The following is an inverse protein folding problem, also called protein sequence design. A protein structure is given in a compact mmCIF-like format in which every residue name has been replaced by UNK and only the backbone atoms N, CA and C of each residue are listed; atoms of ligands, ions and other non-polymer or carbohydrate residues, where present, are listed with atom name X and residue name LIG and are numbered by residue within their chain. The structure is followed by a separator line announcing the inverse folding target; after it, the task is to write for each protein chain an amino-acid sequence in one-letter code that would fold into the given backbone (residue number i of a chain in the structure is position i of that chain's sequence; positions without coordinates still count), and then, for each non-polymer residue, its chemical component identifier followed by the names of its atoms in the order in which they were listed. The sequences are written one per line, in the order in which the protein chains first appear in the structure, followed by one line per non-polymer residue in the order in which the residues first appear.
data_IF_668066239341
#
_entry.id   IF_668066239341
#
_cell.length_a   1.000
_cell.length_b   1.000
_cell.length_c   1.000
_cell.angle_alpha   90.00
_cell.angle_beta   90.00
_cell.angle_gamma   90.00
#
_symmetry.space_group_name_H-M   'P 1'
#
loop_
_entity.id
_entity.type
_entity.pdbx_description
1 polymer ?
#
# COMPACT_ATOMS: atom_id res chain seq x y z
N UNK A 1 -21.18 -80.13 49.55
CA UNK A 1 -22.10 -79.58 49.13
C UNK A 1 -21.46 -78.83 47.90
N UNK A 2 -22.19 -79.29 46.84
CA UNK A 2 -21.42 -78.77 45.33
C UNK A 2 -21.65 -77.45 45.04
N UNK A 3 -20.64 -76.66 45.09
CA UNK A 3 -20.91 -74.85 44.56
C UNK A 3 -21.27 -75.22 43.08
N UNK A 4 -22.26 -74.04 42.60
CA UNK A 4 -22.70 -74.18 41.09
C UNK A 4 -21.95 -73.00 40.80
N UNK A 5 -21.33 -72.94 40.17
CA UNK A 5 -20.65 -72.33 38.81
C UNK A 5 -21.89 -71.77 37.99
N UNK A 6 -22.45 -70.21 38.62
CA UNK A 6 -23.73 -69.55 37.72
C UNK A 6 -22.74 -68.95 36.85
N UNK A 7 -22.52 -69.43 35.71
CA UNK A 7 -21.94 -69.11 34.47
C UNK A 7 -23.01 -67.69 33.74
N UNK A 8 -22.53 -66.70 33.67
CA UNK A 8 -23.63 -65.24 33.06
C UNK A 8 -24.38 -66.38 31.81
N UNK A 9 -25.85 -66.03 31.77
CA UNK A 9 -26.86 -66.68 30.38
C UNK A 9 -26.11 -65.72 29.26
N UNK A 10 -25.83 -66.33 28.38
CA UNK A 10 -25.28 -66.34 26.80
C UNK A 10 -26.03 -65.13 26.14
N UNK A 11 -27.34 -64.65 26.55
CA UNK A 11 -28.46 -63.81 26.52
C UNK A 11 -27.36 -62.10 27.03
N UNK A 12 -27.17 -62.24 28.41
CA UNK A 12 -26.46 -61.49 29.15
C UNK A 12 -24.96 -60.87 28.60
N UNK A 13 -24.37 -61.95 28.17
CA UNK A 13 -23.51 -61.75 27.83
C UNK A 13 -23.08 -61.10 26.02
N UNK A 14 -24.48 -61.87 25.54
CA UNK A 14 -24.92 -60.75 24.41
C UNK A 14 -24.97 -59.45 24.44
N UNK A 15 -25.88 -58.89 25.12
CA UNK A 15 -25.67 -57.26 25.35
C UNK A 15 -24.47 -57.02 26.38
N UNK A 16 -23.99 -57.33 26.86
CA UNK A 16 -22.77 -56.71 26.88
C UNK A 16 -21.83 -56.40 26.17
N UNK A 17 -21.78 -57.29 25.14
CA UNK A 17 -20.72 -57.45 24.01
C UNK A 17 -21.21 -56.62 22.84
N UNK A 18 -22.29 -56.29 22.83
CA UNK A 18 -22.90 -55.28 22.04
C UNK A 18 -22.92 -54.20 22.51
N UNK A 19 -23.27 -53.58 23.78
CA UNK A 19 -23.11 -52.18 24.49
C UNK A 19 -21.58 -52.10 24.94
N UNK A 20 -20.89 -52.85 24.60
CA UNK A 20 -18.93 -52.36 24.51
C UNK A 20 -18.67 -51.88 23.30
N UNK A 21 -19.22 -53.02 22.20
CA UNK A 21 -18.95 -52.80 20.97
C UNK A 21 -19.23 -51.19 20.25
N UNK A 22 -20.49 -51.10 20.96
CA UNK A 22 -20.93 -49.91 20.71
C UNK A 22 -20.78 -48.46 21.32
N UNK A 23 -20.11 -48.45 22.33
CA UNK A 23 -19.03 -47.60 23.10
C UNK A 23 -18.09 -47.75 22.73
N UNK A 24 -16.86 -48.17 22.11
CA UNK A 24 -16.12 -48.13 21.63
C UNK A 24 -16.03 -47.91 20.37
N UNK A 25 -17.08 -48.00 19.76
CA UNK A 25 -17.14 -47.53 18.36
C UNK A 25 -17.09 -46.15 18.38
N UNK A 26 -18.46 -45.63 18.87
CA UNK A 26 -18.22 -44.13 19.22
C UNK A 26 -16.89 -43.61 19.91
N UNK A 27 -16.06 -43.60 20.99
CA UNK A 27 -15.09 -43.59 21.25
C UNK A 27 -14.23 -43.02 20.03
N UNK A 28 -13.98 -44.09 19.17
CA UNK A 28 -13.31 -44.64 18.34
C UNK A 28 -13.39 -43.71 17.29
N UNK A 29 -15.04 -42.99 16.54
CA UNK A 29 -15.28 -42.06 15.95
C UNK A 29 -15.46 -40.61 16.35
N UNK A 30 -15.71 -40.35 17.89
CA UNK A 30 -14.92 -39.36 18.52
C UNK A 30 -13.78 -39.02 18.20
N UNK A 31 -12.86 -39.86 18.66
CA UNK A 31 -11.17 -39.58 18.34
C UNK A 31 -10.67 -39.14 17.18
N UNK A 32 -10.81 -40.09 15.95
CA UNK A 32 -11.02 -40.34 14.95
C UNK A 32 -11.45 -38.36 13.92
N UNK A 33 -12.52 -38.25 14.42
CA UNK A 33 -13.00 -36.94 14.11
C UNK A 33 -12.59 -35.77 14.66
N UNK A 34 -12.07 -35.84 16.22
CA UNK A 34 -11.18 -35.21 16.61
C UNK A 34 -9.88 -35.16 16.05
N UNK A 35 -9.38 -36.16 15.51
CA UNK A 35 -7.91 -35.68 14.94
C UNK A 35 -8.07 -34.97 13.67
N UNK A 36 -9.05 -35.54 12.80
CA UNK A 36 -9.43 -34.48 11.44
C UNK A 36 -9.99 -33.25 11.44
N UNK A 37 -10.06 -32.21 12.63
CA UNK A 37 -10.13 -30.90 12.78
C UNK A 37 -8.96 -30.15 13.37
N UNK A 38 -8.09 -31.47 14.01
CA UNK A 38 -6.84 -30.66 14.26
C UNK A 38 -5.61 -30.76 12.89
N UNK A 39 -6.16 -31.44 12.02
CA UNK A 39 -5.10 -31.43 10.66
C UNK A 39 -5.75 -30.50 9.72
N UNK A 40 -6.89 -29.92 9.77
CA UNK A 40 -7.31 -29.13 9.06
C UNK A 40 -6.68 -27.91 9.04
N UNK A 41 -6.43 -27.59 10.51
CA UNK A 41 -5.15 -26.55 10.80
C UNK A 41 -4.13 -26.29 10.10
N UNK A 42 -4.01 -24.63 9.56
CA UNK A 42 -2.63 -24.65 9.03
C UNK A 42 -2.01 -23.89 9.60
N UNK A 43 -0.48 -23.67 9.88
CA UNK A 43 -0.21 -22.46 10.33
C UNK A 43 0.84 -21.42 8.98
N UNK A 44 0.51 -20.89 8.95
CA UNK A 44 0.81 -19.72 7.40
C UNK A 44 1.68 -18.69 8.02
N UNK A 45 2.59 -17.96 7.66
CA UNK A 45 2.79 -16.37 8.52
C UNK A 45 3.18 -15.94 6.73
N UNK A 46 2.76 -14.63 6.68
CA UNK A 46 3.71 -13.86 5.64
C UNK A 46 4.10 -12.36 6.41
N UNK A 47 5.17 -11.84 5.57
CA UNK A 47 5.73 -11.02 6.12
C UNK A 47 5.12 -9.70 5.03
N UNK A 48 4.29 -8.60 5.66
CA UNK A 48 3.50 -7.74 4.90
C UNK A 48 4.17 -6.33 4.89
N UNK A 49 5.42 -6.46 5.67
CA UNK A 49 6.19 -5.08 5.94
C UNK A 49 7.54 -5.11 6.65
N UNK A 50 8.63 -4.09 6.36
CA UNK A 50 9.72 -3.50 6.98
C UNK A 50 10.04 -2.32 7.25
N UNK A 51 10.44 -1.79 8.30
CA UNK A 51 10.75 -0.60 8.81
C UNK A 51 12.20 -0.94 8.86
N UNK A 52 13.47 -0.13 9.12
CA UNK A 52 14.64 0.22 9.90
C UNK A 52 14.58 1.36 10.72
N UNK A 53 14.81 1.46 11.65
CA UNK A 53 15.31 2.16 12.79
C UNK A 53 16.30 3.57 12.26
N UNK A 54 15.92 4.90 12.56
CA UNK A 54 16.70 5.78 11.28
C UNK A 54 17.87 5.36 11.92
N UNK A 55 18.47 5.15 13.15
CA UNK A 55 20.04 5.01 13.42
C UNK A 55 20.23 3.43 13.38
N UNK A 56 19.91 2.82 12.37
CA UNK A 56 19.81 1.20 12.13
C UNK A 56 20.22 0.70 13.49
N UNK A 57 20.18 0.45 14.15
CA UNK A 57 20.17 -0.13 15.47
C UNK A 57 19.03 -1.53 15.33
N UNK A 58 17.88 -0.96 14.82
CA UNK A 58 16.62 -2.27 15.01
C UNK A 58 15.91 -2.49 13.35
N UNK A 59 15.20 -3.66 13.04
CA UNK A 59 14.17 -3.06 12.17
C UNK A 59 13.26 -4.34 12.55
N UNK A 60 12.41 -3.25 12.51
CA UNK A 60 10.59 -3.69 13.29
C UNK A 60 10.25 -4.65 11.40
N UNK A 61 9.82 -5.74 11.77
CA UNK A 61 9.01 -6.48 10.75
C UNK A 61 7.27 -7.11 11.02
N UNK A 62 6.38 -6.32 9.98
CA UNK A 62 4.80 -6.71 10.36
C UNK A 62 4.99 -7.90 9.94
N UNK A 63 4.53 -8.87 10.72
CA UNK A 63 3.93 -10.33 10.69
C UNK A 63 2.70 -10.46 10.31
N UNK A 64 1.83 -11.14 9.35
CA UNK A 64 0.72 -11.54 9.21
C UNK A 64 0.60 -12.86 9.27
N UNK A 65 -0.50 -13.26 10.48
CA UNK A 65 -0.99 -15.11 10.46
C UNK A 65 -1.87 -15.33 9.14
N UNK A 66 -1.71 -15.95 8.27
CA UNK A 66 -2.69 -16.05 7.34
C UNK A 66 -3.01 -17.62 7.06
N UNK A 67 -2.87 -18.37 8.09
CA UNK A 67 -3.17 -19.79 8.18
C UNK A 67 -4.41 -19.85 9.14
N UNK A 68 -5.34 -21.00 9.40
CA UNK A 68 -6.03 -20.94 10.03
C UNK A 68 -6.17 -21.06 11.68
N UNK A 69 -5.04 -21.71 12.21
CA UNK A 69 -4.43 -22.29 13.63
C UNK A 69 -3.71 -20.87 14.01
N UNK A 70 -3.65 -20.30 15.64
CA UNK A 70 -2.72 -19.93 16.20
C UNK A 70 -1.20 -19.54 16.21
N UNK A 71 -0.70 -18.89 16.16
CA UNK A 71 0.84 -19.44 16.09
C UNK A 71 1.52 -17.89 16.59
N UNK A 72 2.64 -18.25 17.45
CA UNK A 72 3.84 -17.85 18.36
C UNK A 72 5.21 -17.98 17.64
N UNK A 73 6.09 -16.46 17.40
CA UNK A 73 7.59 -16.55 16.56
C UNK A 73 8.08 -17.10 18.04
N UNK A 74 9.07 -18.05 18.03
CA UNK A 74 9.77 -18.77 18.62
C UNK A 74 11.46 -18.07 18.44
N UNK A 75 11.76 -18.02 17.44
CA UNK A 75 13.08 -17.41 17.21
C UNK A 75 13.03 -16.75 15.77
N UNK A 76 14.07 -16.00 15.81
CA UNK A 76 14.30 -15.05 14.85
C UNK A 76 16.21 -15.27 14.22
N UNK A 77 16.38 -15.09 13.40
CA UNK A 77 17.90 -15.61 12.49
C UNK A 77 17.88 -14.15 11.33
N UNK A 78 19.34 -13.92 11.43
CA UNK A 78 20.04 -12.80 11.02
C UNK A 78 20.90 -13.23 10.06
N UNK A 79 20.75 -13.18 8.46
CA UNK A 79 21.90 -14.33 7.85
C UNK A 79 22.37 -15.68 8.24
N UNK A 80 20.90 -16.28 8.66
CA UNK A 80 21.01 -17.47 9.25
C UNK A 80 22.03 -17.93 10.45
N UNK A 81 22.11 -16.58 11.34
CA UNK A 81 22.66 -17.00 12.28
C UNK A 81 21.83 -16.66 13.59
N UNK A 82 21.29 -16.61 14.48
CA UNK A 82 20.52 -16.43 15.38
C UNK A 82 20.53 -14.84 15.90
N UNK A 83 19.39 -13.96 15.95
CA UNK A 83 18.99 -12.89 16.36
C UNK A 83 19.82 -13.00 18.03
N UNK A 84 20.43 -11.69 18.36
CA UNK A 84 20.71 -12.01 19.96
C UNK A 84 19.70 -11.02 20.66
N UNK A 85 18.78 -9.92 20.12
CA UNK A 85 17.79 -9.79 20.39
C UNK A 85 15.98 -9.50 19.58
N UNK A 86 15.59 -9.82 19.63
CA UNK A 86 13.98 -9.48 19.09
C UNK A 86 13.22 -9.52 20.46
N UNK A 87 12.28 -9.11 19.93
CA UNK A 87 10.87 -8.09 20.80
C UNK A 87 9.75 -7.93 20.00
N UNK A 88 8.16 -8.56 20.46
CA UNK A 88 7.01 -7.73 20.06
C UNK A 88 6.94 -7.02 20.77
N UNK A 89 6.64 -6.12 19.53
CA UNK A 89 6.78 -4.59 19.74
C UNK A 89 5.71 -3.90 20.48
N UNK A 90 4.23 -4.85 20.18
CA UNK A 90 3.16 -4.74 20.63
C UNK A 90 1.91 -5.81 21.00
N UNK A 91 1.11 -6.05 21.78
CA UNK A 91 0.16 -7.27 21.69
C UNK A 91 0.58 -8.33 22.55
N UNK A 92 0.22 -9.68 22.32
CA UNK A 92 0.57 -10.86 22.80
C UNK A 92 1.54 -11.18 21.71
N UNK A 93 2.73 -12.46 22.20
CA UNK A 93 3.52 -12.99 21.30
C UNK A 93 2.69 -14.08 20.09
N UNK A 94 1.31 -14.19 20.87
CA UNK A 94 0.32 -15.17 19.87
C UNK A 94 -0.04 -14.24 19.24
N UNK A 95 -0.03 -14.61 17.87
CA UNK A 95 -0.72 -14.10 16.49
C UNK A 95 -2.10 -15.07 16.05
N UNK A 96 -3.23 -14.35 16.45
CA UNK A 96 -3.92 -15.64 15.98
C UNK A 96 -4.40 -15.13 14.34
N UNK A 97 -5.08 -16.36 13.80
CA UNK A 97 -5.79 -15.67 12.49
C UNK A 97 -6.13 -14.79 11.82
N UNK A 98 -5.69 -13.92 10.83
CA UNK A 98 -6.13 -12.93 10.19
C UNK A 98 -5.08 -11.29 10.92
N UNK A 99 -4.60 -11.94 12.44
CA UNK A 99 -3.84 -10.94 13.12
C UNK A 99 -2.78 -10.42 12.47
N UNK A 100 -1.93 -9.58 12.88
CA UNK A 100 -0.61 -8.57 12.57
C UNK A 100 0.46 -8.79 13.83
N UNK A 101 1.29 -8.85 14.18
CA UNK A 101 2.51 -8.54 14.66
C UNK A 101 3.69 -7.81 14.59
N UNK A 102 3.93 -6.74 15.18
CA UNK A 102 5.20 -6.00 14.76
C UNK A 102 6.20 -7.06 15.37
N UNK A 103 7.42 -7.13 14.86
CA UNK A 103 8.49 -8.06 15.57
C UNK A 103 9.71 -6.87 15.58
N UNK A 104 10.47 -6.50 16.74
CA UNK A 104 11.68 -6.18 16.40
C UNK A 104 13.02 -6.96 16.97
N UNK A 105 13.80 -6.54 15.61
CA UNK A 105 15.20 -7.17 16.22
C UNK A 105 16.53 -6.66 15.72
N UNK A 106 16.90 -6.12 17.21
CA UNK A 106 17.96 -5.56 17.11
C UNK A 106 19.21 -6.12 17.19
N UNK A 107 20.30 -5.00 16.31
CA UNK A 107 21.82 -5.85 15.97
C UNK A 107 22.72 -4.35 15.66
N UNK A 108 23.83 -4.75 15.65
CA UNK A 108 24.81 -3.64 14.93
C UNK A 108 24.81 -3.46 13.43
N UNK A 109 23.45 -3.19 12.68
CA UNK A 109 23.06 -3.66 11.20
C UNK A 109 24.76 -2.51 10.57
N UNK A 110 25.40 -2.99 9.51
CA UNK A 110 26.27 -2.00 8.68
C UNK A 110 25.24 -1.27 7.91
N UNK A 111 25.59 0.38 7.68
CA UNK A 111 24.71 1.26 6.84
C UNK A 111 24.75 0.54 5.75
N UNK A 112 23.77 0.40 4.62
CA UNK A 112 24.03 -0.23 3.18
C UNK A 112 24.16 -1.83 2.67
N UNK A 113 24.20 -2.73 4.27
CA UNK A 113 24.34 -4.14 4.12
C UNK A 113 22.93 -4.62 3.78
N UNK A 114 22.95 -6.10 2.93
CA UNK A 114 21.52 -6.65 2.49
C UNK A 114 21.67 -7.69 3.98
N UNK A 115 20.62 -7.42 4.62
CA UNK A 115 20.28 -8.55 5.69
C UNK A 115 19.43 -9.25 5.26
N UNK A 116 19.12 -10.96 5.53
CA UNK A 116 18.23 -11.83 5.20
C UNK A 116 17.99 -11.57 7.01
N UNK A 117 16.41 -11.78 7.13
CA UNK A 117 15.48 -12.02 8.89
C UNK A 117 14.56 -13.45 8.07
N UNK A 118 15.02 -14.28 8.75
CA UNK A 118 13.84 -15.28 9.33
C UNK A 118 13.82 -15.58 10.55
N UNK A 119 12.01 -15.34 10.48
CA UNK A 119 11.34 -15.51 11.66
C UNK A 119 10.68 -17.01 11.60
N UNK A 120 11.18 -17.39 12.53
CA UNK A 120 10.54 -19.27 12.58
C UNK A 120 9.45 -19.23 14.18
N UNK A 121 7.84 -20.24 13.97
CA UNK A 121 6.94 -20.67 14.81
C UNK A 121 7.66 -21.35 16.01
N UNK A 122 6.80 -21.63 16.66
CA UNK A 122 7.31 -22.69 17.68
C UNK A 122 6.75 -23.84 17.31
N UNK A 123 6.58 -24.01 15.99
CA UNK A 123 5.96 -25.38 15.59
C UNK A 123 6.95 -25.52 13.85
N UNK A 124 7.80 -24.87 13.73
CA UNK A 124 9.35 -24.96 13.34
C UNK A 124 9.01 -24.39 11.45
N UNK A 125 7.51 -23.90 11.19
CA UNK A 125 7.37 -22.85 10.08
C UNK A 125 8.02 -21.58 10.00
N UNK A 126 8.66 -21.59 8.97
CA UNK A 126 10.01 -19.83 8.22
C UNK A 126 8.94 -19.09 7.68
N UNK A 127 9.34 -17.70 8.03
CA UNK A 127 9.21 -17.17 7.21
C UNK A 127 10.06 -15.82 6.87
N UNK A 128 10.55 -15.42 5.73
CA UNK A 128 11.62 -14.98 5.87
C UNK A 128 11.63 -13.51 4.64
N UNK A 129 12.63 -12.29 5.06
CA UNK A 129 12.34 -11.52 4.38
C UNK A 129 13.69 -10.63 3.90
N UNK A 130 14.39 -10.35 3.08
CA UNK A 130 15.24 -9.59 2.60
C UNK A 130 15.19 -8.13 2.70
N UNK A 131 15.86 -7.49 3.13
CA UNK A 131 16.03 -5.92 3.42
C UNK A 131 17.53 -5.42 3.60
N UNK A 132 17.56 -4.43 2.84
CA UNK A 132 18.71 -3.23 2.93
C UNK A 132 19.00 -2.16 4.26
N UNK A 133 20.29 -2.51 5.05
CA UNK A 133 19.83 -1.50 5.94
C UNK A 133 20.50 -0.44 5.35
N UNK A 134 19.57 0.97 5.89
CA UNK A 134 19.96 2.07 4.75
C UNK A 134 21.00 3.02 5.58
N UNK A 135 21.53 4.11 5.05
CA UNK A 135 23.00 4.40 4.96
C UNK A 135 22.90 5.46 6.41
N UNK A 136 23.28 5.45 6.97
CA UNK A 136 23.00 5.86 8.88
C UNK A 136 22.14 6.35 8.81
N UNK A 137 21.81 7.65 9.68
CA UNK A 137 20.17 8.60 9.58
C UNK A 137 19.77 9.30 8.70
N UNK A 138 18.87 8.53 8.43
CA UNK A 138 17.89 8.84 7.36
C UNK A 138 17.72 9.93 7.64
N UNK A 139 17.76 11.00 6.37
CA UNK A 139 17.55 12.43 6.45
C UNK A 139 16.25 12.58 5.21
N UNK A 140 15.31 13.61 6.09
CA UNK A 140 14.18 14.24 5.20
C UNK A 140 14.92 14.85 4.31
N UNK A 141 14.57 14.44 2.63
CA UNK A 141 14.56 14.93 1.30
C UNK A 141 13.81 14.48 0.66
N UNK A 142 13.61 16.03 -0.32
CA UNK A 142 12.18 16.36 -1.10
C UNK A 142 13.03 16.65 -2.36
N UNK A 143 12.20 16.52 -3.16
CA UNK A 143 12.82 17.46 -4.64
C UNK A 143 11.63 17.01 -5.26
N UNK A 144 11.29 18.46 -6.70
CA UNK A 144 9.92 18.04 -7.16
C UNK A 144 10.15 19.04 -8.37
N UNK A 145 9.49 18.72 -9.31
CA UNK A 145 9.81 19.62 -10.88
C UNK A 145 8.82 18.36 -11.66
N UNK A 146 9.14 18.68 -13.12
CA UNK A 146 8.78 18.63 -14.08
C UNK A 146 9.28 17.72 -15.53
N UNK A 147 8.53 16.42 -15.89
CA UNK A 147 9.44 16.00 -17.27
C UNK A 147 8.41 16.04 -18.07
N UNK A 148 9.38 15.52 -19.72
CA UNK A 148 8.43 15.77 -20.47
C UNK A 148 8.44 14.16 -20.67
N UNK A 149 7.10 13.57 -20.76
CA UNK A 149 7.03 11.49 -21.53
C UNK A 149 6.10 11.72 -22.51
N UNK A 150 6.24 10.45 -23.11
CA UNK A 150 5.42 9.80 -23.87
C UNK A 150 4.97 8.36 -23.83
N UNK A 151 4.88 7.61 -24.56
CA UNK A 151 4.93 6.32 -24.47
C UNK A 151 6.10 5.70 -24.52
N UNK A 152 7.17 6.38 -24.87
CA UNK A 152 8.47 5.90 -24.19
C UNK A 152 8.93 5.97 -23.10
N UNK A 153 9.75 5.49 -22.37
CA UNK A 153 10.42 5.86 -21.09
C UNK A 153 11.53 6.70 -21.27
N UNK A 154 11.41 7.93 -20.57
CA UNK A 154 12.75 8.74 -20.45
C UNK A 154 13.04 8.60 -18.93
N UNK A 155 14.14 8.64 -19.09
CA UNK A 155 15.15 9.04 -17.67
C UNK A 155 15.14 10.68 -16.65
N UNK A 156 14.61 10.95 -16.05
CA UNK A 156 14.64 11.87 -14.84
C UNK A 156 15.58 11.74 -13.57
N UNK A 157 16.64 12.15 -13.87
CA UNK A 157 17.97 12.41 -12.93
C UNK A 157 17.43 13.20 -11.70
N UNK A 158 17.56 12.82 -10.55
CA UNK A 158 17.27 13.19 -9.49
C UNK A 158 18.76 14.46 -8.82
N UNK A 159 18.33 15.25 -8.37
CA UNK A 159 19.79 15.84 -8.06
C UNK A 159 20.20 15.58 -6.17
N UNK A 160 18.97 14.76 -6.11
CA UNK A 160 19.30 13.92 -4.33
C UNK A 160 19.77 13.17 -4.58
N UNK A 161 20.43 12.32 -3.79
CA UNK A 161 20.83 11.16 -3.34
C UNK A 161 20.42 10.65 -2.42
N UNK A 162 18.90 9.65 -2.34
CA UNK A 162 17.70 8.79 -1.69
C UNK A 162 18.34 7.07 -1.18
N UNK A 163 18.13 7.17 -0.06
CA UNK A 163 18.07 6.19 0.30
C UNK A 163 17.04 4.54 -0.10
N UNK A 164 16.28 5.21 0.12
CA UNK A 164 14.58 4.67 -0.09
C UNK A 164 14.19 5.44 -1.29
N UNK A 165 14.17 5.94 -2.21
CA UNK A 165 12.93 7.52 -3.11
C UNK A 165 11.64 6.93 -3.08
N UNK A 166 10.14 7.21 -2.53
CA UNK A 166 9.19 7.76 -2.83
C UNK A 166 8.82 8.88 -4.34
N UNK A 167 7.97 8.08 -5.44
CA UNK A 167 8.08 9.16 -6.03
C UNK A 167 6.49 9.14 -6.53
N UNK A 168 5.92 10.23 -6.39
CA UNK A 168 4.11 10.35 -6.46
C UNK A 168 4.53 11.48 -8.31
N UNK A 169 3.80 11.26 -9.44
CA UNK A 169 3.78 12.11 -10.67
C UNK A 169 2.36 12.51 -10.54
N UNK A 170 1.99 13.04 -11.54
CA UNK A 170 0.63 13.75 -12.12
C UNK A 170 1.02 14.21 -13.67
N UNK A 171 0.30 13.98 -13.93
CA UNK A 171 -0.05 14.15 -16.06
C UNK A 171 -0.26 15.38 -15.88
N UNK A 172 -0.16 16.03 -16.95
CA UNK A 172 -1.27 17.47 -17.17
C UNK A 172 -1.87 17.46 -18.72
N UNK A 173 -2.97 17.21 -18.97
CA UNK A 173 -3.44 17.29 -20.28
C UNK A 173 -4.65 18.35 -20.45
N UNK A 174 -5.18 18.54 -21.34
CA UNK A 174 -6.32 19.17 -21.89
C UNK A 174 -7.23 18.30 -23.11
N UNK A 175 -6.03 17.29 -23.80
CA UNK A 175 -6.49 16.59 -25.08
C UNK A 175 -7.15 15.15 -24.41
N UNK A 176 -7.79 14.96 -25.57
CA UNK A 176 -8.71 13.56 -25.54
C UNK A 176 -8.70 12.06 -25.77
N UNK A 177 -6.90 11.76 -25.44
CA UNK A 177 -6.30 11.15 -25.55
C UNK A 177 -6.60 10.77 -23.94
N UNK A 178 -6.23 9.87 -22.99
CA UNK A 178 -6.39 9.26 -21.98
C UNK A 178 -4.97 8.81 -21.38
N UNK A 179 -4.83 9.24 -20.52
CA UNK A 179 -3.23 8.36 -20.02
C UNK A 179 -3.16 8.81 -18.69
N UNK A 180 -2.40 7.93 -18.01
CA UNK A 180 -1.70 8.02 -16.52
C UNK A 180 -0.15 7.35 -16.93
N UNK A 181 0.54 8.02 -15.77
CA UNK A 181 1.93 7.92 -15.37
C UNK A 181 2.68 6.56 -15.08
N UNK A 182 3.28 6.32 -15.87
CA UNK A 182 4.29 4.80 -15.32
C UNK A 182 5.21 5.02 -14.87
N UNK A 183 5.85 4.12 -14.14
CA UNK A 183 7.66 4.38 -13.52
C UNK A 183 8.66 3.44 -13.58
N UNK A 184 9.70 3.10 -13.67
CA UNK A 184 10.11 2.04 -14.05
C UNK A 184 11.79 2.50 -13.76
N UNK A 185 12.81 1.68 -13.06
CA UNK A 185 14.16 1.48 -12.86
C UNK A 185 14.33 2.72 -12.06
N UNK A 186 13.39 2.78 -10.37
CA UNK A 186 13.44 3.54 -9.94
C UNK A 186 15.22 3.00 -9.13
N UNK A 187 15.72 3.92 -8.93
CA UNK A 187 17.19 3.56 -8.16
C UNK A 187 17.71 5.06 -7.24
N UNK A 188 18.52 5.18 -6.58
CA UNK A 188 18.85 6.29 -5.63
C UNK A 188 18.80 7.35 -5.82
N UNK A 189 19.06 7.29 -7.00
CA UNK A 189 19.37 8.83 -8.23
C UNK A 189 18.69 9.40 -9.28
N UNK A 190 17.74 8.85 -9.66
CA UNK A 190 16.82 8.37 -10.90
C UNK A 190 15.79 7.36 -11.18
N UNK A 191 14.90 8.17 -11.91
CA UNK A 191 13.60 6.98 -12.14
C UNK A 191 13.75 7.29 -13.56
N UNK A 192 12.83 6.48 -14.20
CA UNK A 192 12.29 6.49 -15.70
C UNK A 192 10.41 6.89 -15.44
N UNK A 193 10.56 7.49 -16.66
CA UNK A 193 8.87 7.61 -16.55
C UNK A 193 7.98 7.73 -17.77
N UNK A 194 7.22 7.10 -18.28
CA UNK A 194 6.57 7.45 -19.05
C UNK A 194 4.77 7.36 -19.24
N UNK A 195 4.28 8.03 -20.12
CA UNK A 195 2.95 8.08 -19.56
C UNK A 195 2.22 6.95 -20.62
N UNK A 196 0.97 6.38 -20.22
CA UNK A 196 0.19 4.80 -20.76
C UNK A 196 -0.99 5.47 -21.06
N UNK A 197 -1.69 5.21 -22.31
CA UNK A 197 -3.13 4.76 -22.57
C UNK A 197 -3.83 3.67 -22.17
N UNK A 198 -4.89 3.63 -21.49
CA UNK A 198 -5.80 2.25 -21.27
C UNK A 198 -5.93 1.46 -22.35
N UNK A 199 -6.48 2.06 -23.64
CA UNK A 199 -6.01 1.33 -24.55
C UNK A 199 -4.52 1.04 -25.48
N UNK A 200 -4.03 1.03 -25.05
CA UNK A 200 -2.79 0.90 -25.68
C UNK A 200 -2.42 1.62 -27.07
N UNK A 201 -3.61 3.01 -27.21
CA UNK A 201 -2.93 4.15 -28.14
C UNK A 201 -1.82 4.81 -28.34
N UNK A 202 -1.70 5.62 -29.15
CA UNK A 202 -0.34 6.44 -29.20
C UNK A 202 -0.75 7.72 -27.90
N UNK A 203 0.03 8.39 -27.29
CA UNK A 203 -0.14 9.35 -26.33
C UNK A 203 1.16 10.87 -26.88
N UNK A 204 0.17 11.67 -26.93
CA UNK A 204 1.31 12.94 -27.11
C UNK A 204 2.19 13.24 -26.04
N UNK A 205 3.03 13.67 -26.52
CA UNK A 205 4.01 14.74 -25.28
C UNK A 205 3.41 15.23 -24.47
N UNK A 206 3.36 14.27 -22.90
CA UNK A 206 2.90 15.51 -21.26
C UNK A 206 3.80 15.45 -20.80
N UNK A 207 3.31 17.06 -20.34
CA UNK A 207 3.91 17.31 -19.13
C UNK A 207 4.15 16.24 -17.58
N UNK A 208 4.77 16.07 -17.17
CA UNK A 208 4.55 15.31 -15.82
C UNK A 208 5.21 15.59 -14.64
N UNK A 209 4.48 16.09 -13.69
CA UNK A 209 4.65 16.61 -12.55
C UNK A 209 4.85 15.62 -11.76
N UNK A 210 5.69 15.42 -10.78
CA UNK A 210 6.79 14.49 -10.07
C UNK A 210 7.15 15.40 -8.45
N UNK A 211 7.16 14.32 -8.07
CA UNK A 211 7.92 15.28 -6.17
C UNK A 211 8.27 13.78 -5.61
N UNK A 212 9.58 13.65 -4.84
CA UNK A 212 9.81 12.68 -4.49
C UNK A 212 10.46 12.67 -3.32
N UNK A 213 10.30 12.01 -2.31
CA UNK A 213 10.63 11.81 -0.98
C UNK A 213 11.42 10.75 -0.30
N UNK A 214 12.37 10.67 0.55
CA UNK A 214 12.48 10.17 1.49
C UNK A 214 11.86 9.29 2.11
N UNK A 215 11.75 7.76 1.68
CA UNK A 215 11.17 7.24 2.74
C UNK A 215 11.16 7.54 4.20
N UNK A 216 10.12 7.22 4.89
CA UNK A 216 9.88 7.69 6.42
C UNK A 216 8.74 8.29 7.06
N UNK A 217 8.82 8.62 7.96
CA UNK A 217 8.13 9.37 8.82
C UNK A 217 8.01 10.72 9.32
N UNK A 218 7.94 11.87 8.88
CA UNK A 218 8.73 13.09 9.05
C UNK A 218 7.83 13.92 9.59
N UNK A 219 8.50 14.89 10.66
CA UNK A 219 7.86 16.04 11.97
C UNK A 219 8.10 17.28 10.88
N UNK A 220 9.09 17.65 10.39
CA UNK A 220 10.04 18.80 10.07
C UNK A 220 11.27 17.86 8.76
N UNK A 221 10.94 19.14 7.75
CA UNK A 221 10.67 20.77 7.60
C UNK A 221 9.06 20.61 7.16
N UNK A 222 8.83 19.33 6.79
CA UNK A 222 7.53 18.90 6.41
C UNK A 222 6.38 17.90 7.00
N UNK A 223 5.01 18.02 7.33
CA UNK A 223 4.77 16.68 8.31
C UNK A 223 4.15 15.98 7.36
N UNK A 224 4.83 15.04 7.12
CA UNK A 224 4.67 13.84 5.87
C UNK A 224 4.59 12.28 6.60
N UNK A 225 4.15 11.59 5.56
CA UNK A 225 4.61 10.25 5.70
C UNK A 225 5.02 9.75 4.08
N UNK A 226 6.29 9.19 3.98
CA UNK A 226 6.68 8.59 2.41
C UNK A 226 6.96 7.52 2.87
N UNK A 227 6.09 6.14 2.21
CA UNK A 227 6.09 4.81 1.98
C UNK A 227 6.01 3.70 0.72
N UNK A 228 6.79 3.14 0.41
CA UNK A 228 6.11 2.04 -0.78
C UNK A 228 6.15 0.74 -0.04
N UNK A 229 5.39 -0.10 -1.19
CA UNK A 229 4.55 -1.51 -0.37
C UNK A 229 4.55 -1.98 -1.76
N UNK A 230 4.57 -3.64 -2.36
CA UNK A 230 4.31 -4.46 -3.00
C UNK A 230 2.71 -4.97 -2.91
N UNK A 231 2.06 -4.84 -4.14
CA UNK A 231 0.73 -5.75 -4.50
C UNK A 231 0.38 -6.25 -5.42
N UNK A 232 -0.36 -7.14 -5.60
CA UNK A 232 -0.94 -7.28 -7.14
C UNK A 232 -2.52 -7.05 -6.81
N UNK A 233 -3.04 -6.60 -5.70
CA UNK A 233 -4.73 -6.12 -5.39
C UNK A 233 -5.01 -5.13 -6.52
N UNK A 234 -6.03 -5.44 -7.35
CA UNK A 234 -6.78 -4.50 -8.21
C UNK A 234 -7.66 -4.55 -7.91
N UNK A 235 -8.51 -2.80 -7.90
CA UNK A 235 -9.52 -2.36 -8.05
C UNK A 235 -10.32 -2.40 -9.35
N UNK A 236 -11.32 -2.83 -9.62
CA UNK A 236 -11.73 -2.18 -11.42
C UNK A 236 -13.45 -2.43 -11.24
N UNK A 237 -13.77 -2.07 -12.69
CA UNK A 237 -15.71 -1.71 -12.32
C UNK A 237 -16.47 -2.56 -11.37
N UNK A 238 -16.84 -1.76 -10.36
CA UNK A 238 -17.39 -1.69 -9.49
C UNK A 238 -16.96 -2.97 -8.27
N UNK A 239 -15.84 -3.52 -8.28
CA UNK A 239 -15.24 -4.41 -7.92
C UNK A 239 -13.68 -3.68 -7.08
N UNK A 240 -14.40 -3.04 -6.25
CA UNK A 240 -12.71 -2.54 -5.58
C UNK A 240 -12.75 -3.17 -4.51
N UNK A 241 -11.11 -4.44 -4.81
CA UNK A 241 -10.92 -4.19 -3.94
C UNK A 241 -9.38 -4.22 -3.54
N UNK A 242 -8.91 -4.14 -2.28
CA UNK A 242 -7.91 -3.12 -1.60
C UNK A 242 -7.36 -3.92 -0.69
N UNK A 243 -5.86 -2.74 -0.23
CA UNK A 243 -5.01 -3.13 0.43
C UNK A 243 -5.73 -2.23 1.86
N UNK A 244 -5.06 -2.15 2.63
CA UNK A 244 -5.16 -1.51 3.93
C UNK A 244 -3.78 -1.06 4.44
N UNK A 245 -3.62 0.17 4.73
CA UNK A 245 -1.98 0.54 5.21
C UNK A 245 -2.50 1.53 6.28
N UNK A 246 -1.84 1.81 7.70
CA UNK A 246 -1.74 2.40 8.69
C UNK A 246 -0.94 4.06 8.65
N UNK A 247 -1.49 4.77 9.38
CA UNK A 247 -0.38 6.01 9.50
C UNK A 247 0.42 5.63 10.70
N UNK A 248 1.13 6.15 10.57
CA UNK A 248 2.87 6.18 11.21
C UNK A 248 2.72 7.05 12.20
N UNK A 249 1.86 8.25 11.75
CA UNK A 249 1.61 9.50 12.54
C UNK A 249 0.16 9.80 12.99
N UNK A 250 0.07 10.71 13.89
CA UNK A 250 -1.17 11.38 14.19
C UNK A 250 -1.26 12.50 13.08
N UNK A 251 -2.49 12.84 12.72
CA UNK A 251 -3.43 13.55 11.95
C UNK A 251 -4.20 14.09 13.13
N UNK A 252 -4.50 15.33 12.28
CA UNK A 252 -5.56 16.21 12.58
C UNK A 252 -6.72 16.90 11.79
N UNK A 253 -6.35 17.34 10.78
CA UNK A 253 -6.58 17.95 9.39
C UNK A 253 -7.03 17.11 8.64
N UNK A 254 -7.39 17.39 7.18
CA UNK A 254 -7.78 16.85 5.83
C UNK A 254 -6.41 16.28 5.29
N UNK A 255 -6.05 15.27 4.96
CA UNK A 255 -5.71 14.67 4.62
C UNK A 255 -5.64 14.37 2.65
N UNK A 256 -4.39 14.63 2.52
CA UNK A 256 -3.62 14.19 1.20
C UNK A 256 -2.93 12.77 0.84
N UNK A 257 -3.39 11.86 0.38
CA UNK A 257 -2.64 10.46 -0.03
C UNK A 257 -2.52 10.52 -1.78
N UNK A 258 -1.00 11.33 -1.50
CA UNK A 258 -0.77 10.81 -3.47
C UNK A 258 -0.25 9.70 -3.11
N UNK A 259 -0.35 9.12 -4.15
CA UNK A 259 -0.28 7.49 -4.78
C UNK A 259 0.55 7.12 -6.16
N UNK A 260 1.18 6.05 -6.24
CA UNK A 260 1.83 6.22 -7.50
C UNK A 260 2.24 4.17 -8.05
N UNK A 261 1.84 4.35 -8.98
CA UNK A 261 2.71 2.47 -9.62
C UNK A 261 4.33 3.40 -9.83
N UNK A 262 5.01 3.00 -8.94
CA UNK A 262 6.63 2.88 -8.78
C UNK A 262 7.24 2.22 -9.67
N UNK A 263 6.51 1.13 -9.86
CA UNK A 263 6.99 -0.34 -10.54
C UNK A 263 6.84 -0.45 -12.06
N UNK A 264 7.24 -1.35 -12.81
CA UNK A 264 6.74 -2.03 -14.24
C UNK A 264 6.82 -3.35 -14.51
N UNK A 265 6.74 -4.18 -13.64
CA UNK A 265 6.91 -5.51 -13.53
C UNK A 265 5.95 -6.33 -14.53
N UNK A 266 4.46 -5.75 -14.36
CA UNK A 266 3.25 -6.05 -15.10
C UNK A 266 3.08 -5.09 -16.21
N UNK A 267 3.47 -5.30 -17.61
CA UNK A 267 3.00 -4.44 -18.63
C UNK A 267 1.38 -3.49 -18.85
N UNK A 268 0.60 -4.71 -18.62
CA UNK A 268 -0.72 -3.91 -18.31
C UNK A 268 -0.86 -2.93 -18.04
N UNK A 269 -2.19 -2.25 -18.31
CA UNK A 269 -2.71 -0.90 -17.78
C UNK A 269 -2.92 -1.04 -16.36
N UNK A 270 -2.55 0.44 -15.53
CA UNK A 270 -2.80 0.10 -13.96
C UNK A 270 -2.20 1.20 -13.85
N UNK A 271 -3.38 2.34 -12.82
CA UNK A 271 -3.08 3.46 -11.88
C UNK A 271 -3.16 3.02 -10.63
N UNK A 272 -3.27 3.84 -9.18
CA UNK A 272 -3.88 3.70 -8.23
C UNK A 272 -4.76 4.35 -7.99
N UNK A 273 -6.05 3.99 -6.59
CA UNK A 273 -6.99 4.54 -5.63
C UNK A 273 -6.55 4.29 -4.35
N UNK A 274 -6.79 5.10 -3.58
CA UNK A 274 -7.28 5.59 -2.06
C UNK A 274 -8.57 5.86 -2.04
N UNK A 275 -8.81 5.46 -0.68
CA UNK A 275 -9.94 6.17 0.06
C UNK A 275 -9.81 5.58 1.44
N UNK A 276 -11.46 6.29 2.29
CA UNK A 276 -11.27 6.19 3.55
C UNK A 276 -11.07 4.10 4.11
N UNK A 277 -10.73 4.38 5.05
CA UNK A 277 -10.71 2.60 5.72
C UNK A 277 -11.72 2.08 5.67
N UNK A 278 -12.98 2.25 5.68
CA UNK A 278 -14.12 1.91 5.64
C UNK A 278 -15.17 2.52 4.80
N UNK A 279 -14.81 3.57 4.15
CA UNK A 279 -15.73 3.51 2.79
C UNK A 279 -14.73 3.90 1.85
N UNK A 280 -15.42 3.25 0.52
CA UNK A 280 -14.72 3.56 -0.74
C UNK A 280 -15.11 5.25 -0.95
N UNK A 281 -16.44 5.25 -0.71
CA UNK A 281 -16.90 6.77 -1.31
C UNK A 281 -17.05 8.21 -0.51
N UNK A 282 -15.54 8.18 0.38
CA UNK A 282 -15.22 9.00 1.14
C UNK A 282 -13.97 9.27 1.15
N UNK A 283 -13.05 10.16 1.37
CA UNK A 283 -11.76 10.77 1.78
C UNK A 283 -10.83 9.85 2.70
N UNK A 284 -9.76 9.76 2.84
CA UNK A 284 -8.67 9.31 3.81
C UNK A 284 -9.21 10.03 5.09
N UNK A 285 -9.36 9.67 5.96
CA UNK A 285 -9.70 10.76 7.34
C UNK A 285 -8.84 10.25 8.76
N UNK A 286 -8.31 11.53 9.29
CA UNK A 286 -7.23 11.62 10.46
C UNK A 286 -8.10 11.03 11.43
N UNK A 287 -9.06 10.74 11.66
CA UNK A 287 -9.85 9.46 12.69
C UNK A 287 -9.39 8.63 12.31
N UNK A 288 -9.65 7.76 11.67
CA UNK A 288 -9.26 6.47 11.11
C UNK A 288 -7.69 5.95 11.56
N UNK A 289 -7.39 4.59 11.49
CA UNK A 289 -6.05 4.31 12.35
C UNK A 289 -5.36 4.24 10.77
N UNK A 290 -5.78 4.32 9.28
CA UNK A 290 -5.17 4.25 7.97
C UNK A 290 -6.08 4.35 6.54
N UNK A 291 -6.03 4.14 5.86
CA UNK A 291 -6.67 3.92 4.78
C UNK A 291 -6.96 3.14 3.76
N UNK A 292 -7.75 2.90 2.55
CA UNK A 292 -7.38 1.62 1.89
C UNK A 292 -6.67 2.44 0.10
N UNK A 293 -5.71 0.99 0.00
CA UNK A 293 -5.07 1.96 -1.23
C UNK A 293 -5.07 0.48 -2.08
N UNK A 294 -4.89 0.58 -3.21
CA UNK A 294 -4.50 -0.35 -4.50
C UNK A 294 -4.52 0.22 -5.82
N UNK A 295 -3.73 -0.78 -6.50
CA UNK A 295 -4.09 -0.85 -8.20
C UNK A 295 -5.37 -0.67 -8.61
N UNK A 296 -5.26 0.46 -9.72
CA UNK A 296 -6.90 0.63 -10.08
C UNK A 296 -6.49 0.33 -11.79
N UNK A 297 -7.47 -0.72 -12.46
CA UNK A 297 -7.65 -1.13 -13.28
C UNK A 297 -8.64 -0.42 -14.44
N UNK A 298 -9.71 0.37 -13.51
CA UNK A 298 -10.53 1.13 -14.57
C UNK A 298 -11.56 -0.19 -14.98
N UNK A 299 -11.93 -0.20 -16.31
CA UNK A 299 -12.38 -1.01 -16.79
C UNK A 299 -11.51 -2.03 -18.25
N UNK A 300 -10.75 -1.26 -18.26
CA UNK A 300 -9.08 -1.55 -18.73
C UNK A 300 -8.68 -3.12 -18.75
N UNK A 301 -8.42 -3.27 -16.71
CA UNK A 301 -7.40 -4.29 -16.95
C UNK A 301 -8.98 -4.97 -15.25
N UNK A 302 -8.53 -6.22 -15.21
CA UNK A 302 -9.15 -6.97 -14.29
C UNK A 302 -8.61 -7.45 -13.05
N UNK A 303 -6.89 -7.63 -13.78
CA UNK A 303 -6.30 -8.79 -12.72
C UNK A 303 -4.64 -7.81 -13.46
N UNK A 304 -4.06 -7.89 -12.00
CA UNK A 304 -2.42 -7.65 -12.50
C UNK A 304 -1.13 -8.01 -12.21
N UNK A 305 0.04 -8.18 -12.66
CA UNK A 305 1.06 -8.89 -11.98
C UNK A 305 1.35 -7.78 -10.25
N UNK A 306 1.99 -8.22 -9.40
CA UNK A 306 2.76 -7.90 -8.34
C UNK A 306 3.38 -6.55 -8.56
N UNK A 307 2.81 -4.96 -8.33
CA UNK A 307 3.58 -3.90 -8.64
C UNK A 307 4.32 -3.42 -7.21
N UNK A 308 5.14 -2.28 -7.44
CA UNK A 308 5.53 -1.44 -5.98
C UNK A 308 4.44 -0.39 -6.14
N UNK A 309 4.09 0.30 -4.81
CA UNK A 309 3.10 1.10 -5.16
C UNK A 309 3.88 2.09 -4.35
N UNK A 310 4.15 3.19 -4.08
CA UNK A 310 4.75 4.23 -3.55
C UNK A 310 2.96 5.41 -3.10
N UNK A 311 3.10 6.01 -1.72
CA UNK A 311 2.81 6.80 -1.15
C UNK A 311 2.82 7.78 -0.21
N UNK A 312 2.47 8.92 -0.13
CA UNK A 312 3.08 10.14 0.40
C UNK A 312 1.86 10.75 1.03
N UNK A 313 1.54 10.48 2.57
CA UNK A 313 0.95 11.33 3.43
C UNK A 313 1.07 12.38 3.92
N UNK A 314 0.14 13.48 3.94
CA UNK A 314 0.14 14.46 4.34
C UNK A 314 -1.03 15.35 4.51
N UNK A 315 -1.60 16.34 5.43
CA UNK A 315 -2.25 17.10 5.93
C UNK A 315 -2.10 18.40 5.29
N UNK A 316 -3.27 18.92 4.86
CA UNK A 316 -3.63 19.99 4.25
C UNK A 316 -2.93 21.48 5.24
N UNK A 317 -2.53 22.54 4.19
CA UNK A 317 -1.39 23.77 4.60
C UNK A 317 -0.36 24.24 3.63
N UNK A 318 -0.36 25.11 4.00
CA UNK A 318 0.69 26.17 3.36
C UNK A 318 1.81 26.95 3.73
N UNK A 319 3.11 27.10 3.15
CA UNK A 319 4.10 27.60 3.57
C UNK A 319 4.89 27.54 2.66
N UNK A 320 6.50 27.46 3.37
CA UNK A 320 7.60 27.36 2.83
C UNK A 320 8.56 26.18 2.70
N UNK A 321 8.86 25.82 1.86
CA UNK A 321 9.87 24.49 1.93
C UNK A 321 11.34 24.64 0.84
N UNK A 322 12.36 25.20 1.95
CA UNK A 322 13.74 25.16 0.89
C UNK A 322 13.57 26.40 -0.29
N UNK A 323 12.44 27.37 0.98
CA UNK A 323 12.77 28.72 0.34
C UNK A 323 11.35 29.08 -1.17
N UNK A 324 10.71 28.03 -1.48
CA UNK A 324 10.00 28.11 -2.29
C UNK A 324 8.59 27.71 -1.09
N UNK A 325 7.50 28.69 -2.02
CA UNK A 325 6.24 28.98 -1.53
C UNK A 325 5.63 26.73 -1.67
N UNK A 326 4.74 26.67 -0.95
CA UNK A 326 4.17 25.23 -1.15
C UNK A 326 2.67 25.46 -1.02
N UNK A 327 1.53 24.95 -1.60
CA UNK A 327 0.07 24.48 -0.54
C UNK A 327 -0.34 23.19 -0.75
N UNK A 328 -0.51 22.64 0.53
CA UNK A 328 -1.73 21.31 0.29
C UNK A 328 -2.94 21.78 0.61
N UNK A 329 -3.77 21.04 -0.32
CA UNK A 329 -4.99 21.75 -0.57
C UNK A 329 -5.95 19.97 -0.88
N UNK A 330 -7.46 19.70 -0.25
CA UNK A 330 -7.98 18.99 -0.19
C UNK A 330 -9.19 19.92 -1.15
N UNK A 331 -9.76 19.35 -2.15
CA UNK A 331 -11.01 19.48 -3.30
C UNK A 331 -12.31 19.37 -2.37
N UNK A 332 -13.44 19.73 -2.57
CA UNK A 332 -14.95 19.24 -2.35
C UNK A 332 -15.13 18.35 -3.34
N UNK A 333 -16.28 17.24 -2.84
CA UNK A 333 -16.42 16.51 -3.91
C UNK A 333 -17.17 16.94 -5.28
N UNK A 334 -16.40 17.59 -5.84
CA UNK A 334 -16.69 18.17 -7.11
C UNK A 334 -16.28 18.39 -8.59
N UNK A 335 -15.08 17.11 -8.46
CA UNK A 335 -14.22 17.30 -9.67
C UNK A 335 -15.28 16.02 -10.32
N UNK A 336 -14.88 16.28 -11.50
CA UNK A 336 -15.63 14.96 -12.10
C UNK A 336 -14.65 14.99 -13.55
N UNK A 337 -15.46 14.37 -15.02
CA UNK A 337 -14.54 13.69 -15.91
C UNK A 337 -14.37 14.45 -16.62
N UNK A 338 -13.29 14.10 -17.38
CA UNK A 338 -12.90 14.86 -19.20
C UNK A 338 -13.91 15.02 -20.23
N UNK A 339 -15.62 14.13 -20.11
CA UNK A 339 -16.58 14.57 -20.61
C UNK A 339 -17.41 15.71 -20.19
N UNK A 340 -17.31 16.21 -19.07
CA UNK A 340 -18.11 16.85 -17.91
C UNK A 340 -17.65 18.63 -18.20
N UNK A 341 -16.93 18.92 -19.62
CA UNK A 341 -15.88 20.16 -19.62
C UNK A 341 -14.86 20.64 -18.27
N UNK A 342 -14.54 19.68 -18.11
CA UNK A 342 -13.34 20.25 -16.95
C UNK A 342 -12.82 22.06 -17.89
N UNK A 343 -11.92 22.73 -17.11
CA UNK A 343 -11.07 22.29 -15.57
C UNK A 343 -12.18 22.61 -14.53
N UNK A 344 -11.89 21.83 -13.34
CA UNK A 344 -12.86 22.00 -12.39
C UNK A 344 -11.76 22.45 -11.23
N UNK A 345 -12.03 24.03 -11.19
CA UNK A 345 -11.34 24.72 -10.08
C UNK A 345 -11.12 24.73 -8.89
N UNK A 346 -10.19 24.88 -7.75
CA UNK A 346 -10.11 24.96 -7.05
C UNK A 346 -8.73 26.13 -6.64
N UNK A 347 -9.80 27.08 -5.67
CA UNK A 347 -9.04 28.39 -5.33
C UNK A 347 -7.48 27.91 -4.48
N UNK A 348 -6.44 28.65 -5.03
CA UNK A 348 -5.26 28.63 -3.63
C UNK A 348 -5.21 29.34 -2.79
N UNK A 349 -5.03 28.86 -1.72
CA UNK A 349 -5.13 30.16 -0.34
C UNK A 349 -3.62 30.32 -0.24
N UNK A 350 -2.53 29.50 -0.87
CA UNK A 350 -1.49 30.35 -1.32
C UNK A 350 -1.71 31.71 -2.07
N UNK A 351 -0.45 32.66 -1.89
CA UNK A 351 -0.35 34.08 -2.62
C UNK A 351 0.53 33.33 -3.61
N UNK A 352 0.69 32.95 -4.76
CA UNK A 352 1.46 32.59 -5.73
C UNK A 352 1.90 33.65 -6.77
N UNK A 353 3.16 34.14 -7.17
CA UNK A 353 3.90 35.06 -7.57
C UNK A 353 3.53 34.89 -9.18
N UNK A 354 3.27 33.66 -9.70
CA UNK A 354 3.20 33.20 -11.06
C UNK A 354 2.41 31.74 -10.43
N UNK A 355 1.49 31.17 -11.75
CA UNK A 355 1.52 29.77 -11.46
C UNK A 355 2.17 28.82 -11.15
N UNK A 356 1.99 27.95 -10.29
CA UNK A 356 3.18 27.15 -9.43
C UNK A 356 3.60 26.26 -10.89
N UNK A 357 4.72 26.05 -11.00
CA UNK A 357 5.69 25.53 -11.33
C UNK A 357 5.34 23.74 -11.57
N UNK A 358 5.31 23.63 -10.35
CA UNK A 358 4.92 22.13 -10.28
C UNK A 358 3.27 21.82 -8.85
N UNK A 359 2.75 20.90 -9.42
CA UNK A 359 1.48 20.33 -9.19
C UNK A 359 0.91 19.04 -8.77
N UNK A 360 1.05 18.74 -8.13
CA UNK A 360 1.25 16.77 -8.04
C UNK A 360 0.01 16.71 -7.41
N UNK A 361 -1.33 15.92 -7.93
CA UNK A 361 -2.11 15.76 -7.62
C UNK A 361 -2.57 14.49 -7.05
N UNK A 362 -4.06 13.73 -6.51
CA UNK A 362 -4.50 12.57 -6.38
C UNK A 362 -5.91 12.59 -6.26
N UNK A 363 -6.43 11.54 -6.46
CA UNK A 363 -7.75 11.43 -6.59
C UNK A 363 -8.03 10.40 -5.17
N UNK A 364 -8.76 10.92 -3.99
CA UNK A 364 -8.67 10.64 -3.05
C UNK A 364 -9.91 9.91 -2.57
N UNK A 365 -11.00 9.01 -3.14
CA UNK A 365 -11.90 8.42 -3.36
C UNK A 365 -12.92 8.20 -4.77
N UNK A 366 -13.22 6.80 -4.67
CA UNK A 366 -13.50 6.11 -5.49
C UNK A 366 -15.26 6.09 -5.82
N UNK A 367 -15.86 7.31 -6.00
CA UNK A 367 -17.16 7.73 -6.28
C UNK A 367 -18.11 6.50 -6.99
N UNK A 368 -17.35 7.09 -8.21
CA UNK A 368 -17.77 6.11 -9.40
C UNK A 368 -17.58 4.92 -9.64
N UNK A 369 -18.62 3.69 -10.54
CA UNK A 369 -18.15 2.28 -11.04
C UNK A 369 -17.12 1.91 -11.69
N UNK A 370 -16.75 2.79 -12.91
CA UNK A 370 -15.85 2.44 -14.34
C UNK A 370 -14.05 2.56 -13.89
N UNK A 371 -13.97 3.48 -12.73
CA UNK A 371 -13.11 3.54 -12.51
C UNK A 371 -12.28 5.34 -13.07
N UNK A 372 -11.42 5.94 -12.55
CA UNK A 372 -11.37 7.27 -12.37
C UNK A 372 -9.50 7.57 -12.12
N UNK A 373 -8.78 8.51 -12.61
CA UNK A 373 -7.95 9.30 -12.19
C UNK A 373 -7.39 10.35 -12.16
N UNK A 374 -6.59 11.40 -11.24
CA UNK A 374 -6.68 12.61 -11.45
C UNK A 374 -5.49 12.51 -12.68
N UNK A 375 -6.08 14.76 -13.33
CA UNK A 375 -4.84 14.57 -14.26
C UNK A 375 -4.82 16.32 -13.63
N UNK A 376 -4.10 17.01 -14.25
CA UNK A 376 -3.71 18.42 -13.92
C UNK A 376 -4.42 18.91 -15.81
N UNK A 377 -5.45 19.68 -15.09
CA UNK A 377 -5.61 20.50 -16.51
C UNK A 377 -5.15 21.68 -16.86
N UNK A 378 -5.83 22.93 -16.61
CA UNK A 378 -4.89 24.46 -16.60
C UNK A 378 -4.93 24.77 -15.31
N UNK A 379 -3.77 24.85 -14.82
CA UNK A 379 -3.23 25.70 -13.45
C UNK A 379 -2.46 26.99 -14.09
N UNK A 380 -3.80 27.77 -12.87
CA UNK A 380 -3.33 29.45 -12.74
C UNK A 380 -2.55 29.73 -11.43
N UNK A 381 -2.37 31.22 -11.74
CA UNK A 381 -1.40 31.89 -10.19
C UNK A 381 -2.88 31.50 -9.59
N UNK A 382 -4.07 31.41 -9.23
CA UNK A 382 -4.99 31.49 -8.34
C UNK A 382 -5.73 30.12 -8.29
N UNK A 383 -5.86 29.10 -8.83
CA UNK A 383 -6.31 28.05 -9.06
C UNK A 383 -5.87 27.03 -9.53
N UNK A 384 -5.72 25.93 -9.01
CA UNK A 384 -5.78 24.59 -9.39
C UNK A 384 -6.84 24.00 -10.28
N UNK A 385 -6.65 24.13 -11.53
CA UNK A 385 -7.77 23.12 -12.47
C UNK A 385 -7.74 21.55 -12.57
N UNK A 386 -8.12 21.25 -11.77
CA UNK A 386 -8.58 19.62 -11.93
C UNK A 386 -9.28 18.85 -13.08
N UNK A 387 -9.47 17.49 -13.41
CA UNK A 387 -10.08 16.79 -13.94
C UNK A 387 -9.94 15.01 -13.67
N UNK A 388 -10.64 14.49 -13.23
CA UNK A 388 -10.42 13.07 -13.07
C UNK A 388 -10.79 12.07 -14.72
N UNK A 389 -10.66 11.27 -14.81
CA UNK A 389 -10.18 10.90 -16.13
C UNK A 389 -10.85 9.59 -16.32
N UNK A 390 -11.24 9.07 -17.25
CA UNK A 390 -11.48 7.79 -17.54
C UNK A 390 -10.87 6.92 -18.60
N UNK A 391 -11.03 5.92 -18.92
CA UNK A 391 -10.62 4.71 -20.10
C UNK A 391 -11.82 4.77 -20.95
N UNK A 392 -11.22 4.36 -22.04
CA UNK A 392 -11.90 3.95 -23.32
C UNK A 392 -12.20 2.61 -23.91
N UNK A 393 -11.90 1.41 -22.89
CA UNK A 393 -11.78 0.36 -23.85
C UNK A 393 -13.17 -0.45 -23.89
N UNK A 394 -14.20 -0.25 -23.03
CA UNK A 394 -15.31 -1.07 -23.10
C UNK A 394 -16.64 0.30 -23.63
N UNK A 395 -16.33 1.27 -23.70
CA UNK A 395 -17.00 2.58 -24.36
C UNK A 395 -16.24 3.51 -24.76
N UNK A 396 -16.71 4.50 -24.99
CA UNK A 396 -16.02 5.79 -25.79
C UNK A 396 -16.47 7.06 -24.53
N UNK A 397 -17.19 7.18 -23.72
CA UNK A 397 -17.51 8.05 -22.74
C UNK A 397 -16.24 8.11 -21.59
N UNK A 398 -16.15 9.57 -21.14
CA UNK A 398 -15.37 9.73 -20.49
C UNK A 398 -16.08 10.42 -18.83
N UNK A 399 -16.96 10.56 -18.83
CA UNK A 399 -18.12 11.38 -18.57
C UNK A 399 -18.32 10.81 -17.02
N UNK A 400 -17.92 11.46 -15.53
CA UNK A 400 -17.53 10.83 -14.63
C UNK A 400 -18.90 11.41 -13.40
N UNK A 401 -19.39 10.74 -12.12
CA UNK A 401 -19.58 11.61 -11.06
C UNK A 401 -18.43 12.33 -10.80
N UNK A 402 -18.97 12.92 -9.60
CA UNK A 402 -17.98 14.06 -8.67
C UNK A 402 -16.56 12.61 -8.19
N UNK A 403 -15.91 13.54 -7.57
CA UNK A 403 -14.79 13.28 -6.97
C UNK A 403 -14.19 13.94 -6.04
N UNK A 404 -13.49 13.50 -4.99
CA UNK A 404 -12.51 14.63 -4.01
C UNK A 404 -11.24 14.71 -4.73
N UNK A 405 -10.36 15.40 -4.91
CA UNK A 405 -9.24 14.85 -4.98
C UNK A 405 -8.18 15.81 -4.01
N UNK A 406 -6.88 15.95 -4.10
CA UNK A 406 -6.07 16.71 -3.32
C UNK A 406 -5.03 16.86 -3.89
N UNK A 407 -4.08 17.97 -3.61
CA UNK A 407 -2.63 17.94 -4.29
C UNK A 407 -1.80 18.76 -3.40
N UNK A 408 -0.86 19.18 -3.93
CA UNK A 408 0.47 19.73 -3.68
C UNK A 408 0.90 20.73 -4.62
N UNK A 409 1.25 21.80 -4.66
CA UNK A 409 1.42 22.60 -5.17
C UNK A 409 2.73 23.79 -5.22
N UNK A 410 3.79 23.63 -6.42
CA UNK A 410 5.00 24.44 -5.46
C UNK A 410 5.13 25.88 -6.56
N UNK A 411 5.84 26.62 -5.90
CA UNK A 411 5.90 27.96 -6.87
C UNK A 411 6.77 27.85 -7.73
N UNK A 412 7.89 27.30 -7.55
CA UNK A 412 9.19 26.91 -8.47
C UNK A 412 9.15 25.65 -7.80
N UNK A 413 10.13 24.68 -9.14
CA UNK A 413 10.31 23.12 -9.26
C UNK A 413 12.02 23.71 -8.29
N UNK A 414 12.23 22.58 -7.63
CA UNK A 414 13.04 22.41 -6.08
C UNK A 414 13.34 21.67 -5.73
N UNK A 415 14.31 21.28 -4.02
CA UNK A 415 14.85 20.64 -3.63
C UNK A 415 15.24 21.23 -2.19
N UNK A 416 14.72 20.55 -1.37
CA UNK A 416 14.67 20.34 0.17
C UNK A 416 15.82 18.81 0.40
N UNK A 417 17.43 19.56 0.63
CA UNK A 417 18.77 18.20 0.74
C UNK A 417 18.72 17.54 1.76
#
# INVERSE_FOLDING_TARGET
MSSSNKGLSSVIGGIILIAITVAVSIAIAAWMGGLTFTFMKTEQLLITGSRWSDDTAYIDLTIKNVGTDSTTISTVQINDEPATSFTVVSGSPTINPGDMRVVRISSNFAPGVKYQFTATTSRGTKVFHLSVAPHGSVIFKMEWGTAIANQTFTTVNLHSTYSSPVIVCTPQYDSDVPRTVRLVNVTSQRFSVKVQNPSATSVPDTVVHYVVVEEGVWASPLKLEARRYSTGTVGQNSNWAYDTRDYGQTYSGNLIILHQVMSYDDPAWATTYVSKFDNRQNPPNAGDSGFRIALNGAEAVDSHGNETIGYIVLEEGLGTIGGIDFEVTETSDFVRGFGNSPPYNTAFSQSFDTPPAVLVAAQLEMDGGDGSWVANNVVTQASAGLMVDEDQVRDSERSHTTETCGFIAFQTAGLYP
#
